data_IF_891343754382
#
_entry.id   IF_891343754382
#
_cell.length_a   1.000
_cell.length_b   1.000
_cell.length_c   1.000
_cell.angle_alpha   90.00
_cell.angle_beta   90.00
_cell.angle_gamma   90.00
#
_symmetry.space_group_name_H-M   'P 1'
#
loop_
_entity.id
_entity.type
_entity.pdbx_description
1 polymer ?
#
# COMPACT_ATOMS: atom_id res chain seq x y z
N UNK A 1 -0.08 0.27 21.56
CA UNK A 1 -1.00 -0.26 20.48
C UNK A 1 -2.15 0.79 20.93
N UNK A 2 -2.73 1.94 19.42
CA UNK A 2 -3.06 2.65 19.47
C UNK A 2 -4.67 2.70 19.64
N UNK A 3 -5.25 3.03 20.89
CA UNK A 3 -6.68 3.35 20.93
C UNK A 3 -7.37 4.92 20.75
N UNK A 4 -6.86 4.94 19.43
CA UNK A 4 -6.88 6.20 19.12
C UNK A 4 -8.29 6.62 18.30
N UNK A 5 -8.72 5.38 18.04
CA UNK A 5 -10.09 5.17 16.95
C UNK A 5 -10.98 4.26 17.31
N UNK A 6 -12.08 5.12 17.80
CA UNK A 6 -12.88 4.24 18.45
C UNK A 6 -14.46 4.18 18.29
N UNK A 7 -15.24 3.44 18.00
CA UNK A 7 -16.65 3.65 17.63
C UNK A 7 -17.16 4.55 16.35
N UNK A 8 -16.14 4.17 15.06
CA UNK A 8 -16.37 4.89 14.29
C UNK A 8 -17.09 3.92 13.30
N UNK A 9 -17.54 4.30 12.45
CA UNK A 9 -18.00 3.85 11.16
C UNK A 9 -16.81 4.24 9.89
N UNK A 10 -16.20 3.21 9.33
CA UNK A 10 -15.28 3.03 8.78
C UNK A 10 -15.29 2.30 7.55
N UNK A 11 -15.49 3.24 6.27
CA UNK A 11 -15.45 2.37 4.48
C UNK A 11 -14.59 2.45 4.03
N UNK A 12 -14.13 1.21 3.77
CA UNK A 12 -12.36 0.78 3.34
C UNK A 12 -12.81 0.06 1.66
N UNK A 13 -12.39 0.99 0.47
CA UNK A 13 -12.50 0.41 -0.74
C UNK A 13 -11.02 -0.48 -1.21
N UNK A 14 -11.19 -1.54 -1.30
CA UNK A 14 -10.11 -2.32 -2.02
C UNK A 14 -9.69 -3.02 -0.63
N UNK A 15 -10.43 -3.50 0.38
CA UNK A 15 -10.10 -3.75 1.32
C UNK A 15 -10.25 -5.33 1.92
N UNK A 16 -10.08 -6.08 0.68
CA UNK A 16 -9.64 -7.34 0.49
C UNK A 16 -8.25 -7.33 0.16
N UNK A 17 -7.50 -5.98 0.05
CA UNK A 17 -6.27 -6.39 -0.29
C UNK A 17 -5.23 -6.14 1.00
N UNK A 18 -3.91 -6.57 0.44
CA UNK A 18 -3.04 -6.96 1.33
C UNK A 18 -3.08 -5.65 2.53
N UNK A 19 -2.72 -4.25 2.23
CA UNK A 19 -2.32 -3.47 3.62
C UNK A 19 -3.69 -2.70 4.25
N UNK A 20 -5.17 -2.92 2.82
CA UNK A 20 -6.38 -2.79 3.77
C UNK A 20 -6.80 -3.98 5.06
N UNK A 21 -6.60 -5.23 4.92
CA UNK A 21 -7.26 -6.37 5.56
C UNK A 21 -6.14 -6.39 6.91
N UNK A 22 -4.81 -5.16 6.79
CA UNK A 22 -3.72 -5.06 7.68
C UNK A 22 -4.67 -3.97 8.71
N UNK A 23 -5.47 -2.98 8.18
CA UNK A 23 -5.91 -2.17 8.97
C UNK A 23 -7.15 -2.67 9.64
N UNK A 24 -7.67 -3.53 8.72
CA UNK A 24 -9.35 -4.10 9.55
C UNK A 24 -8.20 -4.59 10.38
N UNK A 25 -7.91 -5.23 10.21
CA UNK A 25 -7.26 -6.60 11.83
C UNK A 25 -7.15 -5.31 12.61
N UNK A 26 -6.35 -3.91 12.45
CA UNK A 26 -5.74 -3.49 13.65
C UNK A 26 -6.94 -2.22 13.98
N UNK A 27 -8.59 -2.35 13.94
CA UNK A 27 -9.67 -1.34 14.22
C UNK A 27 -10.71 -2.27 14.31
N UNK A 28 -10.86 -3.65 14.13
CA UNK A 28 -12.25 -4.48 13.89
C UNK A 28 -12.97 -4.32 14.94
N UNK A 29 -11.80 -4.29 16.30
CA UNK A 29 -12.99 -4.74 17.67
C UNK A 29 -13.54 -3.32 18.01
N UNK A 30 -13.28 -2.08 17.85
CA UNK A 30 -13.62 -1.09 18.56
C UNK A 30 -14.32 0.00 17.42
N UNK A 31 -14.61 -0.70 16.27
CA UNK A 31 -14.86 0.04 14.97
C UNK A 31 -16.44 -0.94 14.47
N UNK A 32 -17.29 0.38 13.72
CA UNK A 32 -18.13 -1.04 12.59
C UNK A 32 -16.86 -0.42 11.00
N UNK A 33 -16.43 -1.48 10.04
CA UNK A 33 -16.03 -1.40 9.05
C UNK A 33 -16.74 -2.15 7.94
N UNK A 34 -16.54 -1.25 7.00
CA UNK A 34 -17.76 -1.53 5.86
C UNK A 34 -16.53 -1.91 4.33
N UNK A 35 -16.15 -3.35 4.22
CA UNK A 35 -15.24 -3.84 3.24
C UNK A 35 -15.77 -3.53 1.86
N UNK A 36 -15.31 -3.23 0.61
CA UNK A 36 -15.88 -2.48 -0.56
C UNK A 36 -14.42 -3.19 -1.42
N UNK A 37 -15.01 -4.32 -2.23
CA UNK A 37 -13.74 -4.85 -2.81
C UNK A 37 -14.56 -5.78 -4.26
N UNK A 38 -13.83 -5.89 -5.20
CA UNK A 38 -14.37 -6.84 -6.27
C UNK A 38 -13.59 -8.15 -6.67
N UNK A 39 -13.01 -8.69 -5.45
CA UNK A 39 -12.12 -9.32 -4.88
C UNK A 39 -11.21 -10.22 -6.14
N UNK A 40 -10.77 -9.14 -7.19
CA UNK A 40 -9.84 -9.72 -7.86
C UNK A 40 -8.57 -9.67 -7.15
N UNK A 41 -8.47 -9.54 -5.77
CA UNK A 41 -7.06 -9.76 -5.08
C UNK A 41 -7.58 -9.93 -3.67
N UNK A 42 -7.39 -11.21 -3.03
CA UNK A 42 -8.04 -11.52 -1.59
C UNK A 42 -7.07 -12.03 -0.60
N UNK A 43 -6.33 -10.86 0.36
CA UNK A 43 -5.57 -11.34 1.43
C UNK A 43 -6.87 -11.18 2.67
N UNK A 44 -7.71 -10.93 2.41
CA UNK A 44 -8.73 -10.80 3.44
C UNK A 44 -9.57 -12.35 4.19
N UNK A 45 -9.71 -13.15 2.57
CA UNK A 45 -10.07 -14.63 2.95
C UNK A 45 -9.17 -15.48 4.11
N UNK A 46 -7.91 -14.82 4.30
CA UNK A 46 -6.76 -15.51 4.59
C UNK A 46 -6.84 -15.20 6.15
N UNK A 47 -7.76 -14.04 6.53
CA UNK A 47 -7.42 -13.53 7.75
C UNK A 47 -8.86 -13.64 8.41
N UNK A 48 -8.39 -13.76 9.67
CA UNK A 48 -9.49 -14.22 10.61
C UNK A 48 -10.61 -13.02 11.05
N UNK A 49 -10.60 -11.86 10.51
CA UNK A 49 -11.43 -10.67 10.76
C UNK A 49 -12.73 -11.16 10.22
N UNK A 50 -12.25 -11.99 8.82
CA UNK A 50 -13.50 -12.37 7.75
C UNK A 50 -14.65 -12.16 8.58
N UNK A 51 -14.95 -13.11 9.63
CA UNK A 51 -16.36 -13.85 10.40
C UNK A 51 -15.94 -13.04 11.31
N UNK A 52 -15.85 -11.24 11.22
CA UNK A 52 -16.07 -10.92 12.48
C UNK A 52 -17.98 -10.17 12.30
N UNK A 53 -18.06 -9.86 12.89
CA UNK A 53 -20.14 -8.91 13.38
C UNK A 53 -20.00 -7.69 13.05
N UNK A 54 -18.61 -6.80 13.14
CA UNK A 54 -18.22 -5.79 13.14
C UNK A 54 -17.77 -5.64 11.72
N UNK A 55 -17.44 -6.89 10.54
CA UNK A 55 -17.11 -6.23 9.62
C UNK A 55 -17.69 -6.81 8.61
N UNK A 56 -18.45 -5.74 7.61
CA UNK A 56 -20.01 -6.06 6.92
C UNK A 56 -18.63 -6.24 5.52
N UNK A 57 -18.90 -7.10 4.66
CA UNK A 57 -18.41 -7.44 3.09
C UNK A 57 -19.45 -6.86 2.25
N UNK A 58 -18.98 -6.14 1.38
CA UNK A 58 -19.92 -5.79 0.01
C UNK A 58 -19.07 -5.81 -1.30
N UNK A 59 -19.42 -7.10 -2.14
CA UNK A 59 -18.71 -7.59 -3.28
C UNK A 59 -19.15 -5.53 -4.38
N UNK A 60 -18.08 -5.03 -4.58
CA UNK A 60 -18.83 -3.99 -5.86
C UNK A 60 -17.64 -3.59 -6.48
N UNK A 61 -17.55 -2.44 -7.40
CA UNK A 61 -16.88 -2.18 -8.47
C UNK A 61 -16.58 -0.72 -8.23
N UNK A 62 -15.34 0.01 -7.78
CA UNK A 62 -15.36 1.52 -7.60
C UNK A 62 -15.81 2.31 -8.93
N UNK A 63 -15.47 1.86 -9.88
CA UNK A 63 -15.91 2.34 -11.25
C UNK A 63 -17.65 2.80 -11.03
N UNK A 64 -18.70 2.06 -10.06
CA UNK A 64 -19.83 2.42 -9.73
C UNK A 64 -20.02 3.40 -8.75
N UNK A 65 -20.39 4.52 -8.81
CA UNK A 65 -20.16 5.37 -7.51
C UNK A 65 -21.63 5.50 -7.35
N UNK A 66 -22.65 4.46 -7.74
CA UNK A 66 -23.99 5.07 -6.88
C UNK A 66 -23.89 3.55 -6.12
N UNK A 67 -23.04 2.29 -6.77
CA UNK A 67 -22.74 1.55 -5.62
C UNK A 67 -21.72 1.82 -4.38
N UNK A 68 -21.14 2.74 -4.31
CA UNK A 68 -19.82 3.35 -3.67
C UNK A 68 -20.77 4.50 -2.70
N UNK A 69 -21.67 5.35 -3.29
CA UNK A 69 -22.43 6.37 -2.20
C UNK A 69 -23.28 5.52 -1.26
N UNK A 70 -23.72 4.11 -1.83
CA UNK A 70 -24.77 3.02 -1.31
C UNK A 70 -24.20 2.49 0.17
N UNK A 71 -22.60 2.46 -0.40
CA UNK A 71 -22.56 1.37 0.85
C UNK A 71 -21.38 2.16 1.32
N UNK A 72 -21.57 3.45 1.20
CA UNK A 72 -20.31 4.28 2.22
C UNK A 72 -21.18 4.92 3.64
N UNK A 73 -22.68 4.92 2.71
CA UNK A 73 -23.85 5.24 3.67
C UNK A 73 -23.25 5.30 5.12
N UNK A 74 -22.92 6.30 5.63
CA UNK A 74 -23.11 7.00 7.52
C UNK A 74 -21.68 6.83 8.04
N UNK A 75 -20.62 6.44 7.02
CA UNK A 75 -19.18 6.20 7.26
C UNK A 75 -18.74 7.99 7.51
N UNK A 76 -18.07 8.46 8.38
CA UNK A 76 -17.62 8.77 9.30
C UNK A 76 -15.82 9.30 8.37
N UNK A 77 -15.18 7.74 8.13
CA UNK A 77 -13.81 7.53 7.99
C UNK A 77 -14.12 6.72 6.51
N UNK A 78 -13.80 7.59 5.77
CA UNK A 78 -13.33 6.79 4.10
C UNK A 78 -12.02 6.27 4.06
N UNK A 79 -11.42 5.14 3.46
CA UNK A 79 -10.15 4.59 3.23
C UNK A 79 -10.39 4.14 1.95
N UNK A 80 -9.65 4.74 0.82
CA UNK A 80 -9.68 4.84 -0.78
C UNK A 80 -8.55 3.88 -1.18
N UNK A 81 -8.14 2.50 -0.84
CA UNK A 81 -7.13 1.32 -1.35
C UNK A 81 -7.37 0.73 -2.56
N UNK A 82 -8.33 0.62 -3.09
CA UNK A 82 -8.66 0.40 -4.36
C UNK A 82 -7.69 0.61 -5.70
N UNK A 83 -7.09 -0.02 -5.83
CA UNK A 83 -6.21 -0.01 -7.26
C UNK A 83 -6.08 -1.67 -7.65
N UNK A 84 -5.25 -1.00 -8.91
CA UNK A 84 -4.58 -1.99 -9.88
C UNK A 84 -2.89 -1.21 -9.35
N UNK A 85 -2.40 -2.14 -8.98
CA UNK A 85 -0.66 -2.36 -9.18
C UNK A 85 -0.51 -3.41 -9.48
N UNK A 86 1.26 -3.28 -9.54
CA UNK A 86 2.22 -4.93 -9.90
C UNK A 86 3.04 -4.66 -11.01
N UNK A 87 4.03 -4.41 -11.40
CA UNK A 87 4.78 -4.11 -12.74
C UNK A 87 3.98 -5.03 -14.01
N UNK A 88 3.95 -6.23 -13.96
CA UNK A 88 3.51 -7.21 -14.56
C UNK A 88 1.90 -6.70 -15.11
N UNK A 89 1.28 -6.75 -13.80
CA UNK A 89 -0.49 -6.46 -14.19
C UNK A 89 -0.37 -5.02 -14.62
N UNK A 90 0.19 -3.97 -14.68
CA UNK A 90 0.11 -2.99 -14.87
C UNK A 90 0.60 -2.73 -16.46
N UNK A 91 1.37 -3.32 -16.31
CA UNK A 91 2.10 -3.76 -18.51
C UNK A 91 0.77 -4.26 -18.88
N UNK A 92 0.07 -5.50 -18.82
CA UNK A 92 -0.48 -5.62 -19.20
C UNK A 92 -2.27 -5.37 -19.16
N UNK A 93 -2.35 -4.72 -18.42
CA UNK A 93 -3.70 -4.07 -18.25
C UNK A 93 -3.49 -2.33 -18.34
N UNK A 94 -2.84 -1.38 -19.32
CA UNK A 94 -2.71 -0.21 -19.05
C UNK A 94 -3.74 0.69 -19.01
N UNK A 95 -4.80 0.20 -19.48
CA UNK A 95 -6.10 1.00 -20.12
C UNK A 95 -7.09 0.70 -18.57
N UNK A 96 -7.14 -0.42 -18.28
CA UNK A 96 -8.07 -1.32 -16.84
C UNK A 96 -7.39 -0.42 -15.59
N UNK A 97 -6.14 -0.37 -15.89
CA UNK A 97 -5.33 0.19 -14.52
C UNK A 97 -5.39 1.75 -14.32
N UNK A 98 -5.47 2.75 -15.83
CA UNK A 98 -5.95 4.15 -15.58
C UNK A 98 -7.33 4.19 -15.29
N UNK A 99 -8.24 3.46 -15.65
CA UNK A 99 -9.90 3.22 -15.53
C UNK A 99 -9.95 3.36 -13.60
N UNK A 100 -9.34 2.59 -13.74
CA UNK A 100 -9.99 2.02 -11.97
C UNK A 100 -9.07 2.66 -11.34
N UNK A 101 -7.82 3.05 -11.29
CA UNK A 101 -7.16 4.02 -10.51
C UNK A 101 -7.43 5.58 -10.46
N UNK A 102 -7.80 6.10 -11.63
CA UNK A 102 -8.17 6.90 -11.68
C UNK A 102 -9.63 7.81 -11.40
N UNK A 103 -10.43 7.47 -12.17
CA UNK A 103 -11.95 6.99 -12.38
C UNK A 103 -12.44 6.79 -10.79
N UNK A 104 -11.98 5.34 -10.07
CA UNK A 104 -12.25 5.12 -8.99
C UNK A 104 -12.19 5.79 -8.14
N UNK A 105 -10.76 7.04 -8.03
CA UNK A 105 -10.37 7.82 -7.01
C UNK A 105 -11.11 8.98 -7.05
N UNK A 106 -11.83 9.18 -8.46
CA UNK A 106 -12.76 10.40 -8.85
C UNK A 106 -14.12 10.08 -7.59
N UNK A 107 -14.82 8.75 -8.14
CA UNK A 107 -15.81 8.47 -7.80
C UNK A 107 -15.77 8.24 -6.33
N UNK A 108 -15.00 7.82 -5.48
CA UNK A 108 -14.39 7.19 -3.83
C UNK A 108 -14.66 8.94 -3.31
N UNK A 109 -13.91 9.69 -3.98
CA UNK A 109 -14.32 11.98 -3.63
C UNK A 109 -15.57 11.82 -3.29
N UNK A 110 -16.35 11.88 -4.65
CA UNK A 110 -17.52 11.93 -4.96
C UNK A 110 -18.88 11.29 -4.18
N UNK A 111 -18.15 10.27 -3.53
CA UNK A 111 -18.90 9.24 -2.77
C UNK A 111 -18.63 9.54 -1.10
N UNK A 112 -17.31 10.14 -0.82
CA UNK A 112 -17.50 10.53 0.52
C UNK A 112 -18.04 12.08 0.63
N UNK A 113 -18.10 12.69 -0.40
CA UNK A 113 -18.83 14.22 -0.23
C UNK A 113 -20.33 14.15 -0.06
N UNK A 114 -20.96 12.74 -1.20
CA UNK A 114 -22.24 12.75 -1.13
C UNK A 114 -22.54 11.85 0.20
N UNK A 115 -21.93 11.25 0.85
CA UNK A 115 -22.19 10.80 2.51
C UNK A 115 -21.74 11.29 3.61
N UNK A 116 -21.26 12.73 3.29
CA UNK A 116 -20.47 13.46 4.65
C UNK A 116 -19.69 13.09 5.61
N UNK A 117 -18.79 12.29 4.78
CA UNK A 117 -17.60 11.85 5.76
C UNK A 117 -16.77 13.08 6.24
N UNK A 118 -16.55 13.01 7.90
CA UNK A 118 -16.72 14.59 8.62
C UNK A 118 -14.85 14.15 8.94
N UNK A 119 -14.34 13.05 9.62
CA UNK A 119 -13.49 12.54 9.90
C UNK A 119 -11.72 12.33 8.96
N UNK A 120 -12.28 11.52 8.21
CA UNK A 120 -10.96 11.82 7.44
C UNK A 120 -11.62 10.73 6.16
N UNK A 121 -10.83 11.36 5.02
CA UNK A 121 -10.47 10.60 3.78
C UNK A 121 -9.38 10.11 3.11
N UNK A 122 -8.76 8.99 3.50
CA UNK A 122 -7.29 8.36 3.56
C UNK A 122 -7.10 8.12 1.68
N UNK A 123 -6.46 8.60 1.04
CA UNK A 123 -6.11 8.33 -0.19
C UNK A 123 -5.07 7.61 -0.12
N UNK A 124 -4.98 6.11 -0.70
CA UNK A 124 -2.98 5.30 -0.72
C UNK A 124 -3.18 5.50 -1.92
N UNK A 125 -1.76 6.62 -1.98
CA UNK A 125 -0.86 6.88 -2.97
C UNK A 125 0.47 5.75 -2.94
N UNK A 126 1.15 6.45 -4.10
CA UNK A 126 2.39 5.72 -3.85
C UNK A 126 3.68 6.64 -4.04
N UNK A 127 4.91 5.98 -3.53
CA UNK A 127 6.41 6.68 -3.71
C UNK A 127 6.73 6.71 -4.93
N UNK A 128 5.99 6.06 -6.09
CA UNK A 128 6.05 5.61 -7.38
C UNK A 128 6.17 7.06 -8.42
N UNK A 129 5.40 8.22 -7.47
CA UNK A 129 5.16 9.36 -7.84
C UNK A 129 6.46 9.81 -8.12
N UNK A 130 7.37 9.93 -7.64
CA UNK A 130 8.81 10.33 -7.62
C UNK A 130 9.42 10.01 -9.50
N UNK A 131 9.19 9.30 -9.66
CA UNK A 131 9.87 8.72 -10.69
C UNK A 131 11.02 7.71 -10.61
N UNK A 132 12.13 7.58 -11.23
CA UNK A 132 13.39 6.73 -11.36
C UNK A 132 14.22 6.86 -10.43
N UNK A 133 14.21 8.31 -9.78
CA UNK A 133 15.42 8.52 -8.81
C UNK A 133 14.71 9.13 -7.05
N UNK A 134 14.64 8.72 -6.46
CA UNK A 134 13.89 8.96 -5.49
C UNK A 134 14.86 9.02 -4.34
N UNK A 135 15.71 9.48 -3.97
CA UNK A 135 17.11 9.90 -2.83
C UNK A 135 16.31 10.97 -1.82
N UNK A 136 15.78 10.22 -0.59
CA UNK A 136 15.49 11.46 0.49
C UNK A 136 14.54 12.69 -0.19
N UNK A 137 13.53 11.96 -1.12
CA UNK A 137 12.53 13.35 -1.74
C UNK A 137 11.29 13.53 -0.60
N UNK A 138 11.19 15.05 -0.54
CA UNK A 138 10.59 15.26 0.38
C UNK A 138 9.12 15.47 -0.42
N UNK A 139 7.90 15.55 0.47
CA UNK A 139 7.02 15.65 -0.55
C UNK A 139 6.35 17.16 -1.18
N UNK A 140 6.90 18.22 -1.08
CA UNK A 140 7.44 19.17 -1.16
C UNK A 140 7.92 19.07 -2.70
N UNK A 141 9.26 17.86 -3.12
CA UNK A 141 9.57 17.88 -4.36
C UNK A 141 8.89 17.53 -5.44
N UNK A 142 9.33 17.92 -6.67
CA UNK A 142 8.79 17.79 -8.14
C UNK A 142 8.65 15.99 -7.98
N UNK A 143 7.22 16.00 -8.35
CA UNK A 143 7.08 14.75 -8.70
C UNK A 143 7.27 14.41 -10.40
N UNK A 144 7.89 13.29 -10.73
CA UNK A 144 8.29 12.82 -11.89
C UNK A 144 7.75 11.33 -12.15
N UNK A 145 7.19 11.43 -14.06
CA UNK A 145 6.41 10.38 -14.38
C UNK A 145 7.71 10.12 -15.61
N UNK A 146 7.80 9.05 -15.75
CA UNK A 146 8.67 8.96 -17.12
C UNK A 146 7.88 9.17 -18.60
N UNK A 147 8.44 8.89 -19.37
CA UNK A 147 7.97 9.09 -21.26
C UNK A 147 6.47 8.91 -21.05
N UNK A 148 5.51 9.60 -21.72
CA UNK A 148 4.11 9.49 -22.32
C UNK A 148 4.04 8.09 -22.93
N UNK A 149 3.16 7.80 -22.63
CA UNK A 149 2.78 5.68 -23.35
C UNK A 149 3.63 4.93 -22.96
N UNK A 150 4.68 5.19 -22.35
CA UNK A 150 5.00 3.80 -21.14
C UNK A 150 4.20 3.37 -20.14
N UNK A 151 3.96 1.91 -20.43
CA UNK A 151 3.14 1.34 -19.99
C UNK A 151 3.27 1.33 -18.07
N UNK A 152 4.95 1.21 -18.08
CA UNK A 152 5.30 1.09 -16.44
C UNK A 152 4.59 2.71 -15.59
N UNK A 153 4.50 3.72 -16.32
CA UNK A 153 4.16 4.68 -15.76
C UNK A 153 2.59 4.69 -15.41
N UNK A 154 2.10 4.21 -15.86
CA UNK A 154 0.59 4.07 -15.97
C UNK A 154 -0.15 4.32 -14.83
N UNK A 155 0.69 3.57 -13.87
CA UNK A 155 0.68 3.40 -12.47
C UNK A 155 1.02 5.05 -11.51
N UNK A 156 1.83 5.45 -11.58
CA UNK A 156 2.48 6.48 -11.14
C UNK A 156 1.69 7.92 -11.66
N UNK A 157 1.34 8.04 -12.92
CA UNK A 157 0.40 8.64 -13.23
C UNK A 157 -1.40 8.64 -12.56
N UNK A 158 -1.58 7.75 -12.74
CA UNK A 158 -3.08 7.48 -12.44
C UNK A 158 -2.67 7.77 -10.92
N UNK A 159 -1.92 7.57 -9.95
CA UNK A 159 -1.76 7.68 -8.70
C UNK A 159 -1.75 9.60 -8.17
N UNK A 160 -0.59 9.91 -9.10
CA UNK A 160 -0.70 11.18 -8.85
C UNK A 160 -1.66 12.15 -9.62
N UNK A 161 -2.64 11.63 -9.78
CA UNK A 161 -3.64 12.49 -11.14
C UNK A 161 -4.98 12.01 -9.55
N UNK A 162 -4.75 10.90 -8.59
CA UNK A 162 -5.78 11.01 -7.62
C UNK A 162 -5.14 12.08 -6.39
N UNK A 163 -4.04 12.27 -6.10
CA UNK A 163 -3.06 13.08 -5.40
C UNK A 163 -3.96 14.42 -5.42
N UNK A 164 -3.32 14.81 -7.21
CA UNK A 164 -3.42 16.09 -6.94
C UNK A 164 -5.76 16.46 -6.95
N UNK A 165 -6.33 15.18 -7.37
CA UNK A 165 -7.75 15.47 -7.44
C UNK A 165 -8.68 15.56 -6.25
N UNK A 166 -7.89 14.60 -4.99
CA UNK A 166 -8.06 14.73 -3.56
C UNK A 166 -7.84 15.93 -2.68
N UNK A 167 -6.96 16.80 -2.85
CA UNK A 167 -6.11 18.26 -2.75
C UNK A 167 -6.89 19.36 -3.44
N UNK A 168 -7.66 18.86 -4.51
CA UNK A 168 -8.73 19.68 -5.04
C UNK A 168 -10.28 19.75 -4.42
N UNK A 169 -10.66 18.26 -3.58
CA UNK A 169 -11.73 18.44 -3.07
C UNK A 169 -11.85 18.75 -1.69
N UNK A 170 -10.16 18.80 -0.91
CA UNK A 170 -10.33 19.53 0.10
C UNK A 170 -10.07 20.93 0.41
N UNK A 171 -9.69 21.50 -0.67
CA UNK A 171 -9.71 22.88 -1.03
C UNK A 171 -10.86 23.51 -1.53
N UNK A 172 -12.19 22.67 -2.09
CA UNK A 172 -13.11 22.87 -3.26
C UNK A 172 -14.04 23.07 -1.86
N UNK A 173 -14.56 21.40 -0.99
CA UNK A 173 -15.08 21.06 -0.86
C UNK A 173 -14.56 21.03 0.93
N UNK A 174 -13.76 21.41 1.84
CA UNK A 174 -13.30 21.29 3.01
C UNK A 174 -13.61 19.76 2.92
N UNK A 175 -13.43 18.72 2.30
CA UNK A 175 -13.73 17.10 2.57
C UNK A 175 -11.82 16.93 2.94
N UNK A 176 -11.56 15.78 4.43
CA UNK A 176 -10.81 16.21 5.53
C UNK A 176 -9.46 14.94 4.94
N UNK A 177 -9.06 15.09 3.36
CA UNK A 177 -8.42 14.26 2.90
C UNK A 177 -7.07 13.94 3.37
N UNK A 178 -6.36 12.74 3.53
CA UNK A 178 -4.77 12.69 3.76
C UNK A 178 -4.56 11.68 2.48
N UNK A 179 -3.50 12.44 1.88
CA UNK A 179 -2.70 11.17 0.64
C UNK A 179 -1.29 10.43 1.29
N UNK A 180 -1.68 8.94 1.54
CA UNK A 180 0.00 8.19 1.78
C UNK A 180 0.59 7.81 0.69
N UNK A 181 1.47 8.58 0.56
CA UNK A 181 3.04 7.27 -0.30
C UNK A 181 3.70 6.48 0.07
N UNK A 182 3.02 5.14 0.76
CA UNK A 182 3.90 3.61 0.55
C UNK A 182 5.40 3.55 0.05
N UNK A 183 6.36 2.90 0.37
CA UNK A 183 7.85 3.13 0.05
C UNK A 183 7.86 1.69 0.35
N UNK A 184 7.81 0.20 -0.69
CA UNK A 184 7.91 -0.51 -0.72
C UNK A 184 7.38 -1.63 0.34
N UNK A 185 6.47 -1.44 0.71
CA UNK A 185 5.83 -2.30 1.70
C UNK A 185 5.69 -3.75 1.67
N UNK A 186 6.24 -4.46 2.54
CA UNK A 186 6.24 -5.83 2.37
C UNK A 186 5.31 -6.74 3.77
N UNK A 187 5.19 -7.66 4.28
CA UNK A 187 4.80 -8.46 5.06
C UNK A 187 3.44 -9.76 5.00
N UNK A 188 3.38 -10.41 6.13
CA UNK A 188 2.26 -11.20 6.12
C UNK A 188 1.11 -10.84 5.45
N UNK A 189 0.45 -11.45 4.61
CA UNK A 189 -0.98 -11.01 3.97
C UNK A 189 -0.63 -10.64 2.59
N UNK A 190 0.76 -10.51 2.10
CA UNK A 190 0.95 -10.00 0.96
C UNK A 190 0.82 -10.80 -0.15
N UNK A 191 -0.25 -10.51 -1.19
CA UNK A 191 -0.38 -11.19 -2.31
C UNK A 191 0.20 -10.69 -3.29
N UNK A 192 0.43 -11.34 -4.53
CA UNK A 192 1.19 -10.48 -6.09
C UNK A 192 2.28 -10.41 -5.90
N UNK A 193 2.60 -9.34 -7.06
CA UNK A 193 3.82 -9.49 -6.97
C UNK A 193 5.16 -7.90 -6.11
N UNK A 194 6.34 -8.51 -6.10
CA UNK A 194 6.76 -8.13 -5.00
C UNK A 194 8.16 -8.53 -4.74
N UNK A 195 9.50 -8.33 -5.17
CA UNK A 195 10.81 -9.10 -5.11
C UNK A 195 11.03 -9.61 -3.39
N UNK A 196 11.00 -8.97 -2.44
CA UNK A 196 11.14 -9.34 -1.07
C UNK A 196 10.45 -10.73 -1.15
N UNK A 197 8.41 -10.61 -1.35
CA UNK A 197 7.87 -11.58 -1.16
C UNK A 197 8.14 -12.85 -1.79
N UNK A 198 8.78 -12.73 -2.81
CA UNK A 198 9.39 -13.49 -4.03
C UNK A 198 10.81 -14.31 -3.57
N UNK A 199 11.49 -13.65 -3.31
CA UNK A 199 13.08 -14.01 -2.45
C UNK A 199 12.46 -14.85 -1.24
N UNK A 200 11.39 -14.42 -0.31
CA UNK A 200 11.33 -15.26 0.54
C UNK A 200 10.57 -16.52 0.34
N UNK A 201 9.58 -16.64 -0.64
CA UNK A 201 8.97 -17.76 -0.85
C UNK A 201 10.10 -18.62 -1.88
N UNK A 202 11.18 -18.34 -2.80
CA UNK A 202 12.51 -19.39 -2.74
C UNK A 202 12.94 -19.93 -2.32
N UNK A 203 13.51 -18.88 -0.80
CA UNK A 203 14.12 -18.66 0.04
C UNK A 203 14.01 -20.33 1.02
N UNK A 204 12.24 -19.65 1.44
CA UNK A 204 11.85 -21.08 1.89
C UNK A 204 12.64 -22.76 1.49
N UNK A 205 12.10 -21.93 -0.12
CA UNK A 205 11.96 -23.88 -0.74
C UNK A 205 13.12 -24.30 -1.49
N UNK A 206 14.50 -23.75 -0.95
CA UNK A 206 15.93 -23.50 -1.74
C UNK A 206 15.85 -23.54 -3.04
N UNK A 207 14.82 -23.00 -3.70
CA UNK A 207 15.00 -22.84 -4.84
C UNK A 207 15.66 -21.26 -5.34
N UNK A 208 16.34 -21.56 -7.10
CA UNK A 208 17.07 -20.56 -7.26
C UNK A 208 16.40 -19.00 -7.20
N UNK A 209 16.97 -17.79 -6.68
CA UNK A 209 16.68 -16.72 -6.17
C UNK A 209 16.84 -15.79 -7.71
N UNK A 210 16.51 -15.36 -8.45
CA UNK A 210 16.72 -14.79 -9.39
C UNK A 210 16.50 -13.01 -9.41
N UNK A 211 17.35 -12.31 -9.86
CA UNK A 211 17.72 -10.95 -9.71
C UNK A 211 17.13 -10.71 -11.54
N UNK A 212 16.51 -9.34 -11.03
CA UNK A 212 16.93 -8.61 -12.89
C UNK A 212 17.97 -7.76 -12.77
N UNK A 213 18.81 -7.82 -13.97
CA UNK A 213 20.15 -6.66 -13.66
C UNK A 213 21.01 -7.11 -12.73
N UNK A 214 21.75 -6.43 -12.42
CA UNK A 214 23.01 -6.50 -11.62
C UNK A 214 22.79 -6.63 -9.94
N UNK A 215 21.56 -6.29 -10.32
CA UNK A 215 21.00 -6.01 -8.31
C UNK A 215 21.17 -4.57 -7.51
N UNK A 216 22.14 -3.93 -8.55
CA UNK A 216 22.39 -2.93 -8.22
C UNK A 216 21.55 -1.59 -7.45
N UNK A 217 19.80 -1.54 -8.11
CA UNK A 217 18.92 -0.93 -7.46
C UNK A 217 19.16 -0.72 -6.28
N UNK A 218 18.47 0.57 -5.72
CA UNK A 218 18.37 0.30 -3.98
C UNK A 218 17.26 0.80 -3.46
N UNK A 219 16.63 0.04 -2.75
CA UNK A 219 14.81 0.48 -1.84
C UNK A 219 15.10 -0.16 -0.81
N UNK A 220 13.93 1.19 -0.12
CA UNK A 220 14.16 1.28 1.44
C UNK A 220 12.97 0.21 1.61
N UNK A 221 12.63 -0.90 2.44
CA UNK A 221 11.74 -1.98 3.26
C UNK A 221 10.89 -1.69 4.10
N UNK A 222 9.76 -1.05 3.96
CA UNK A 222 9.01 -0.98 4.97
C UNK A 222 7.89 -2.04 5.72
N UNK A 223 8.21 -2.99 6.87
CA UNK A 223 7.07 -3.54 7.25
C UNK A 223 5.71 -3.23 7.31
N UNK A 224 4.48 -3.81 6.93
CA UNK A 224 3.18 -3.65 7.14
C UNK A 224 2.68 -3.01 8.48
N UNK A 225 2.79 -3.55 9.59
CA UNK A 225 2.43 -3.07 10.72
C UNK A 225 3.10 -1.50 10.70
N UNK A 226 4.41 -0.97 10.55
CA UNK A 226 4.98 0.35 10.72
C UNK A 226 3.33 0.90 9.80
N UNK A 227 3.81 0.46 8.35
CA UNK A 227 2.69 1.53 7.68
C UNK A 227 1.34 1.62 8.38
N UNK A 228 0.72 0.50 8.43
CA UNK A 228 -0.41 0.98 9.26
C UNK A 228 -0.18 1.73 10.41
N UNK A 229 0.53 1.71 11.68
CA UNK A 229 0.65 2.40 12.39
C UNK A 229 0.77 3.77 11.87
N UNK A 230 1.60 4.26 10.68
CA UNK A 230 1.47 5.18 10.41
C UNK A 230 0.11 5.79 9.86
N UNK A 231 -0.91 5.24 9.13
CA UNK A 231 -2.28 5.49 8.40
C UNK A 231 -2.81 5.53 9.91
N UNK A 232 -3.12 4.99 10.83
CA UNK A 232 -3.66 5.66 11.78
C UNK A 232 -3.27 6.41 12.64
N UNK A 233 -2.10 6.87 12.33
CA UNK A 233 -1.42 8.47 13.16
C UNK A 233 -2.21 9.49 12.28
N UNK A 234 -2.01 9.20 10.57
CA UNK A 234 -2.54 10.22 10.13
C UNK A 234 -4.30 10.19 9.81
N UNK A 235 -4.87 9.64 10.39
CA UNK A 235 -6.36 9.15 10.89
C UNK A 235 -6.61 9.95 11.64
N UNK A 236 -5.59 10.64 12.32
CA UNK A 236 -6.10 10.86 14.21
C UNK A 236 -5.20 12.09 14.34
N UNK A 237 -4.37 12.57 13.47
CA UNK A 237 -3.40 13.88 13.82
C UNK A 237 -4.52 15.18 12.72
N UNK A 238 -4.62 15.74 13.39
CA UNK A 238 -5.36 17.00 12.39
C UNK A 238 -4.74 17.91 11.29
N UNK A 239 -2.92 18.10 11.83
CA UNK A 239 -2.37 18.63 11.02
C UNK A 239 -1.86 17.72 10.01
N UNK A 240 -2.37 16.41 9.69
CA UNK A 240 -2.39 15.58 8.52
C UNK A 240 -3.22 15.84 7.75
N UNK A 241 -4.47 16.65 7.57
CA UNK A 241 -5.06 17.05 6.57
C UNK A 241 -4.28 18.12 5.63
N UNK A 242 -5.05 17.27 4.51
CA UNK A 242 -3.93 18.21 3.30
C UNK A 242 -3.26 18.41 2.89
N UNK A 243 -2.55 17.14 3.27
CA UNK A 243 -1.24 16.62 3.43
C UNK A 243 -1.09 15.60 2.55
N UNK A 244 0.13 15.16 1.27
CA UNK A 244 0.93 14.13 1.58
C UNK A 244 1.66 14.04 2.06
N UNK A 245 1.60 12.24 2.71
CA UNK A 245 3.01 11.97 3.35
C UNK A 245 3.46 10.79 3.22
N UNK A 246 4.89 10.96 3.02
CA UNK A 246 5.74 9.50 2.62
C UNK A 246 5.96 8.76 3.76
N UNK A 247 4.95 7.66 3.90
CA UNK A 247 5.60 6.14 4.57
C UNK A 247 6.60 5.16 4.22
N UNK A 248 7.35 4.77 5.20
CA UNK A 248 8.29 3.97 4.76
C UNK A 248 9.14 3.74 5.72
N UNK A 249 10.47 2.61 5.68
CA UNK A 249 11.73 2.69 6.96
C UNK A 249 12.76 2.83 6.09
N UNK A 250 13.43 4.23 6.45
CA UNK A 250 15.16 4.45 5.85
C UNK A 250 16.27 3.44 6.71
N UNK A 251 15.71 2.51 7.62
CA UNK A 251 16.79 2.48 8.10
C UNK A 251 16.75 1.06 7.15
N UNK A 252 16.10 0.30 6.64
CA UNK A 252 16.15 -1.01 6.09
C UNK A 252 16.39 -0.48 4.57
N UNK A 253 17.39 0.03 4.11
CA UNK A 253 17.79 0.89 2.76
C UNK A 253 18.81 -0.18 2.40
N UNK A 254 18.75 -1.40 1.11
CA UNK A 254 19.40 -1.94 0.87
C UNK A 254 19.62 -2.06 -1.05
N UNK A 255 20.67 -2.83 -1.19
CA UNK A 255 20.46 -3.25 -3.13
C UNK A 255 19.49 -4.50 -2.99
N UNK A 256 19.39 -4.38 -4.73
CA UNK A 256 18.41 -5.59 -4.37
C UNK A 256 18.97 -6.99 -4.12
N UNK A 257 20.25 -7.00 -4.36
CA UNK A 257 21.69 -7.92 -3.98
C UNK A 257 21.72 -8.55 -3.14
N UNK A 258 22.04 -7.54 -2.21
CA UNK A 258 21.98 -6.92 -0.52
C UNK A 258 20.48 -7.64 -0.38
N UNK A 259 19.46 -7.52 -0.44
CA UNK A 259 18.19 -7.72 0.06
C UNK A 259 17.84 -9.56 -0.19
N UNK A 260 18.47 -10.11 -1.00
CA UNK A 260 18.92 -11.45 -1.72
C UNK A 260 19.74 -12.21 -0.55
N UNK A 261 20.51 -11.74 -0.34
CA UNK A 261 21.77 -12.16 0.69
C UNK A 261 21.28 -12.03 2.37
N UNK A 262 20.40 -11.40 2.20
CA UNK A 262 19.81 -11.23 3.80
C UNK A 262 18.99 -11.77 4.18
N UNK A 263 17.75 -12.11 2.55
CA UNK A 263 16.75 -13.08 3.09
C UNK A 263 17.57 -14.55 3.06
N UNK A 264 18.26 -14.66 1.97
CA UNK A 264 19.03 -16.73 2.45
C UNK A 264 19.47 -16.39 3.76
N UNK A 265 20.45 -15.59 4.27
CA UNK A 265 20.86 -15.66 5.44
C UNK A 265 20.33 -15.74 6.72
N UNK A 266 19.37 -14.90 6.98
CA UNK A 266 18.34 -14.88 7.98
C UNK A 266 17.38 -16.22 7.92
N UNK A 267 16.68 -17.41 6.66
CA UNK A 267 16.50 -18.14 6.67
C UNK A 267 16.93 -19.32 6.79
N UNK A 268 18.48 -18.83 6.67
CA UNK A 268 19.52 -20.27 6.12
C UNK A 268 19.21 -21.28 5.26
N UNK A 269 18.88 -20.54 3.95
CA UNK A 269 18.64 -20.81 2.72
C UNK A 269 19.34 -21.18 2.16
N UNK A 270 20.13 -22.24 1.60
CA UNK A 270 20.77 -22.67 0.35
C UNK A 270 20.78 -22.41 -0.71
N UNK A 271 19.64 -21.20 -1.17
CA UNK A 271 19.18 -20.82 -2.49
C UNK A 271 20.57 -20.13 -3.41
N UNK A 272 20.90 -20.46 -4.32
CA UNK A 272 21.90 -19.93 -5.39
C UNK A 272 21.09 -18.63 -5.40
N UNK A 273 21.86 -17.63 -5.91
CA UNK A 273 21.52 -15.81 -6.56
C UNK A 273 21.89 -16.06 -7.60
N UNK A 274 21.22 -15.82 -8.72
CA UNK A 274 21.13 -15.50 -10.16
C UNK A 274 21.19 -14.40 -10.78
N UNK A 275 21.94 -13.79 -11.87
CA UNK A 275 21.51 -12.55 -12.37
C UNK A 275 20.27 -12.91 -13.80
N UNK A 276 18.91 -12.29 -13.92
CA UNK A 276 18.69 -12.27 -15.82
C UNK A 276 19.05 -10.78 -15.99
N UNK A 277 18.71 -10.44 -17.41
CA UNK A 277 18.42 -9.45 -18.14
C UNK A 277 17.80 -8.29 -17.32
N UNK A 278 18.42 -7.15 -17.86
CA UNK A 278 17.56 -6.09 -16.77
C UNK A 278 16.39 -5.94 -17.43
N UNK A 279 15.15 -5.53 -16.61
CA UNK A 279 14.17 -4.40 -16.68
C UNK A 279 14.38 -3.36 -17.59
N UNK A 280 13.61 -3.06 -18.66
CA UNK A 280 13.58 -2.25 -20.01
C UNK A 280 13.62 -0.78 -19.21
N UNK A 281 12.53 -0.74 -17.84
CA UNK A 281 12.55 0.47 -17.40
C UNK A 281 11.91 0.39 -15.89
N UNK A 282 13.41 0.57 -15.05
CA UNK A 282 13.85 0.07 -13.44
C UNK A 282 13.95 0.99 -12.76
N UNK A 283 13.71 0.89 -11.49
CA UNK A 283 13.62 2.35 -10.48
C UNK A 283 15.28 1.71 -10.20
N UNK A 284 16.25 3.02 -10.24
CA UNK A 284 17.48 3.08 -10.01
C UNK A 284 17.68 2.90 -8.28
N UNK A 285 16.37 4.34 -7.79
CA UNK A 285 16.72 4.22 -5.74
C UNK A 285 15.31 4.74 -5.85
N UNK A 286 14.50 3.89 -4.36
CA UNK A 286 13.83 4.71 -3.68
C UNK A 286 13.56 4.62 -2.31
N UNK A 287 14.05 5.41 -1.84
CA UNK A 287 14.26 5.91 -0.21
C UNK A 287 13.57 6.85 -0.20
N UNK A 288 12.80 7.02 0.80
CA UNK A 288 12.07 8.26 1.33
C UNK A 288 12.70 9.23 2.42
N UNK A 289 12.53 10.75 2.37
CA UNK A 289 12.23 11.54 3.33
C UNK A 289 11.07 11.02 4.34
N UNK A 290 11.46 10.90 5.54
CA UNK A 290 10.46 10.50 6.95
C UNK A 290 10.26 12.09 7.56
N UNK A 291 11.01 13.06 7.42
CA UNK A 291 10.88 14.49 8.16
C UNK A 291 9.36 14.69 8.29
N UNK A 292 8.30 14.55 7.31
CA UNK A 292 7.38 15.07 7.56
C UNK A 292 6.89 14.23 8.71
N UNK A 293 6.74 13.04 8.22
CA UNK A 293 5.71 12.18 8.71
C UNK A 293 6.03 11.96 10.31
N UNK A 294 7.53 12.09 10.82
CA UNK A 294 7.67 12.87 11.70
C UNK A 294 7.22 13.75 12.70
N UNK A 295 7.60 14.77 11.66
CA UNK A 295 6.91 16.50 12.03
C UNK A 295 5.64 16.24 12.68
N UNK A 296 4.80 15.91 12.02
CA UNK A 296 3.37 15.79 11.51
C UNK A 296 2.52 14.69 12.91
N UNK A 297 2.93 13.44 12.27
CA UNK A 297 2.26 12.53 13.12
C UNK A 297 3.08 11.55 14.41
N UNK A 298 4.54 12.52 14.18
CA UNK A 298 5.34 11.45 15.12
C UNK A 298 5.89 10.21 14.49
N UNK A 299 5.78 9.83 13.27
CA UNK A 299 5.87 8.15 13.31
C UNK A 299 7.11 8.11 12.83
N UNK A 300 7.25 6.99 13.31
CA UNK A 300 8.90 6.40 13.40
C UNK A 300 8.38 4.77 13.24
N UNK A 301 9.44 3.62 11.98
CA UNK A 301 9.05 2.96 12.23
C UNK A 301 10.02 2.12 12.54
N UNK A 302 9.84 0.73 13.47
CA UNK A 302 10.17 0.56 14.73
C UNK A 302 10.25 -1.10 13.76
N UNK A 303 9.80 -1.90 12.95
CA UNK A 303 10.16 -3.07 12.75
C UNK A 303 11.62 -3.67 11.97
N UNK A 304 12.28 -3.75 12.13
CA UNK A 304 13.77 -3.93 11.89
C UNK A 304 13.83 -5.29 10.79
N UNK A 305 14.68 -5.08 9.34
CA UNK A 305 14.09 -6.07 8.03
C UNK A 305 14.36 -7.51 8.29
N UNK A 306 15.24 -7.77 9.04
CA UNK A 306 15.34 -9.30 9.47
C UNK A 306 13.96 -9.69 10.06
N UNK A 307 13.67 -9.01 10.89
CA UNK A 307 12.52 -9.31 11.79
C UNK A 307 11.50 -9.60 10.78
N UNK A 308 11.18 -8.41 10.14
CA UNK A 308 10.14 -8.49 9.48
C UNK A 308 9.97 -9.82 8.18
N UNK A 309 11.40 -10.04 7.73
CA UNK A 309 11.25 -10.85 7.05
C UNK A 309 11.12 -12.44 7.38
N UNK A 310 11.37 -12.75 8.99
CA UNK A 310 11.44 -13.70 9.46
C UNK A 310 9.65 -13.89 9.89
N UNK A 311 9.23 -13.04 10.26
CA UNK A 311 7.93 -12.83 10.65
C UNK A 311 6.59 -13.45 9.16
N UNK A 312 7.09 -12.63 8.00
CA UNK A 312 6.71 -12.95 6.61
C UNK A 312 7.02 -14.66 6.00
N UNK A 313 8.29 -15.07 6.51
CA UNK A 313 8.31 -16.37 6.26
C UNK A 313 7.43 -17.01 7.02
N UNK A 314 7.72 -17.39 8.40
CA UNK A 314 6.64 -18.09 9.18
C UNK A 314 5.01 -18.07 8.95
N UNK A 315 5.02 -16.64 8.35
CA UNK A 315 3.41 -16.35 7.96
C UNK A 315 2.79 -17.68 6.48
N UNK A 316 3.87 -17.16 5.68
CA UNK A 316 4.18 -18.42 4.36
C UNK A 316 3.91 -19.49 4.56
N UNK A 317 5.07 -20.20 5.19
CA UNK A 317 4.35 -21.83 6.09
C UNK A 317 3.54 -21.94 6.69
N UNK A 318 3.04 -21.27 7.77
CA UNK A 318 1.92 -21.60 7.87
C UNK A 318 0.45 -21.44 7.10
N UNK A 319 0.26 -20.43 6.02
CA UNK A 319 -0.71 -20.96 5.76
C UNK A 319 -0.46 -21.79 4.26
N UNK A 320 0.71 -22.28 3.99
CA UNK A 320 0.66 -23.13 3.21
C UNK A 320 0.07 -24.94 3.95
N UNK A 321 0.48 -24.94 5.68
CA UNK A 321 0.01 -26.06 5.94
C UNK A 321 -1.36 -25.52 6.35
N UNK A 322 -1.90 -25.08 6.01
CA UNK A 322 -4.05 -24.80 6.17
C UNK A 322 -4.59 -25.13 5.10
N UNK A 323 -3.94 -25.64 4.07
CA UNK A 323 -4.53 -25.92 2.67
C UNK A 323 -4.56 -27.21 2.22
N UNK A 324 -4.75 -28.25 3.43
CA UNK A 324 -4.81 -29.40 3.43
C UNK A 324 -5.55 -30.40 4.09
#
# INVERSE_FOLDING_TARGET
MNKLIKNKKIFITGGAGFIATKIIESLFIENEITVFDNFERDSLSKSTVINKDSVHIINGDVLNVDQLIKAAKGSEIFIHAAAIAGIDTVASNPVKTMRVNMLGTANALEAAIKVGVTDRFINISTSEVFGKFAYKLKESDVTSSGKAGEARWTYAVSKLAGEHLSLAYYSEYGLPVVNIRPFNIYGPGQTGEGALIKFIKQAINNETIIIDGDGSQIRAWCYVDDLVDGLLLAMTKPKAVGESINLGNMRATMTILGLANTVCRVLKSNSKIIHSEPLSQDIEIRVPSLEKANLILGFQPIVDLEEGIQNTADWLKSSNTSGH
#
